data_IF_036674990534
#
_entry.id   IF_036674990534
#
_cell.length_a   1.000
_cell.length_b   1.000
_cell.length_c   1.000
_cell.angle_alpha   90.00
_cell.angle_beta   90.00
_cell.angle_gamma   90.00
#
_symmetry.space_group_name_H-M   'P 1'
#
loop_
_entity.id
_entity.type
_entity.pdbx_description
1 polymer ?
#
# COMPACT_ATOMS: atom_id res chain seq x y z
N UNK A 1 34.22 -11.16 7.40
CA UNK A 1 34.22 -11.82 5.91
C UNK A 1 33.09 -12.18 4.96
N UNK A 2 31.96 -11.18 5.66
CA UNK A 2 30.85 -11.91 5.18
C UNK A 2 29.68 -10.60 3.97
N UNK A 3 30.53 -9.62 4.57
CA UNK A 3 29.74 -8.32 3.66
C UNK A 3 29.93 -8.27 2.23
N UNK A 4 30.61 -9.40 1.35
CA UNK A 4 30.95 -9.26 -0.10
C UNK A 4 29.91 -10.20 -0.43
N UNK A 5 28.84 -11.15 0.26
CA UNK A 5 27.93 -12.01 -0.07
C UNK A 5 26.76 -11.71 -0.07
N UNK A 6 26.45 -10.45 0.38
CA UNK A 6 24.85 -9.64 0.63
C UNK A 6 24.73 -9.06 -0.69
N UNK A 7 26.16 -8.13 -0.86
CA UNK A 7 26.62 -7.27 -2.21
C UNK A 7 25.61 -7.72 -3.46
N UNK A 8 26.58 -9.46 -3.37
CA UNK A 8 26.42 -10.08 -4.71
C UNK A 8 24.58 -10.22 -5.27
N UNK A 9 23.73 -10.59 -3.83
CA UNK A 9 22.53 -11.19 -3.67
C UNK A 9 21.95 -9.71 -4.17
N UNK A 10 22.14 -8.68 -3.70
CA UNK A 10 21.39 -7.23 -4.00
C UNK A 10 21.45 -7.15 -5.29
N UNK A 11 22.71 -7.16 -6.17
CA UNK A 11 23.20 -7.29 -7.38
C UNK A 11 21.99 -7.55 -8.56
N UNK A 12 22.53 -9.28 -8.06
CA UNK A 12 21.53 -10.11 -8.32
C UNK A 12 20.43 -10.30 -8.94
N UNK A 13 19.19 -9.81 -7.75
CA UNK A 13 17.80 -9.14 -7.33
C UNK A 13 17.36 -8.15 -8.63
N UNK A 14 18.12 -7.02 -8.07
CA UNK A 14 18.29 -5.60 -9.12
C UNK A 14 18.24 -6.11 -10.73
N UNK A 15 19.25 -7.43 -10.94
CA UNK A 15 19.14 -7.89 -12.66
C UNK A 15 18.31 -8.45 -12.98
N UNK A 16 17.89 -9.50 -12.24
CA UNK A 16 16.78 -10.14 -12.11
C UNK A 16 15.42 -9.47 -12.19
N UNK A 17 15.42 -8.53 -11.78
CA UNK A 17 14.14 -7.31 -11.52
C UNK A 17 13.98 -6.41 -13.25
N UNK A 18 15.21 -5.80 -13.69
CA UNK A 18 15.32 -5.85 -14.78
C UNK A 18 14.81 -6.40 -16.20
N UNK A 19 15.57 -7.40 -15.66
CA UNK A 19 15.11 -8.66 -17.01
C UNK A 19 13.72 -8.99 -17.11
N UNK A 20 12.83 -8.95 -15.87
CA UNK A 20 10.68 -9.54 -16.03
C UNK A 20 10.95 -8.09 -16.46
N UNK A 21 11.08 -6.83 -16.53
CA UNK A 21 10.31 -5.81 -17.22
C UNK A 21 10.81 -5.59 -18.28
N UNK A 22 11.65 -6.08 -19.22
CA UNK A 22 11.65 -6.10 -20.68
C UNK A 22 11.16 -7.12 -21.37
N UNK A 23 10.51 -8.15 -20.95
CA UNK A 23 9.67 -9.11 -21.46
C UNK A 23 8.28 -8.76 -21.35
N UNK A 24 7.81 -7.37 -20.74
CA UNK A 24 5.98 -7.01 -20.86
C UNK A 24 5.97 -6.16 -22.23
N UNK A 25 6.89 -5.98 -23.08
CA UNK A 25 6.62 -4.49 -24.31
C UNK A 25 6.14 -5.64 -25.20
N UNK A 26 6.41 -7.17 -25.24
CA UNK A 26 5.69 -7.55 -26.93
C UNK A 26 4.30 -8.53 -26.58
N UNK A 27 3.67 -7.38 -26.74
CA UNK A 27 2.34 -8.54 -27.63
C UNK A 27 1.48 -7.05 -28.18
N UNK A 28 0.88 -7.28 -28.89
CA UNK A 28 -0.05 -6.33 -29.56
C UNK A 28 -0.41 -5.91 -30.90
N UNK A 29 -0.12 -6.31 -32.10
CA UNK A 29 -0.69 -6.39 -33.47
C UNK A 29 -0.73 -7.63 -34.22
N UNK A 30 -1.67 -8.89 -34.14
CA UNK A 30 -2.35 -9.57 -35.12
C UNK A 30 -3.26 -9.31 -35.54
N UNK A 31 -3.21 -9.22 -36.67
CA UNK A 31 -4.21 -8.97 -37.91
C UNK A 31 -4.05 -10.04 -38.84
N UNK A 32 -5.37 -11.03 -38.88
CA UNK A 32 -5.58 -11.89 -39.73
C UNK A 32 -5.48 -11.38 -41.53
N UNK A 33 -5.19 -11.41 -42.33
CA UNK A 33 -5.81 -10.83 -44.11
C UNK A 33 -6.86 -11.97 -44.73
N UNK A 34 -8.15 -11.54 -44.22
CA UNK A 34 -9.15 -12.17 -45.53
C UNK A 34 -9.79 -11.04 -46.04
N UNK A 35 -9.71 -10.72 -47.68
CA UNK A 35 -10.85 -9.74 -48.27
C UNK A 35 -11.78 -9.21 -47.78
N UNK A 36 -12.54 -8.65 -48.69
CA UNK A 36 -12.90 -8.00 -49.83
C UNK A 36 -12.85 -6.16 -50.40
N UNK A 37 -12.76 -6.15 -51.06
CA UNK A 37 -12.87 -4.96 -51.72
C UNK A 37 -14.30 -4.23 -51.24
N UNK A 38 -14.42 -2.51 -51.80
CA UNK A 38 -15.24 -1.81 -51.60
C UNK A 38 -15.11 -0.16 -51.46
N UNK A 39 -14.25 0.71 -52.44
CA UNK A 39 -15.05 1.96 -52.44
C UNK A 39 -15.70 2.96 -51.86
N UNK A 40 -16.08 3.61 -50.26
CA UNK A 40 -16.39 4.48 -50.45
C UNK A 40 -15.97 6.08 -49.55
N UNK A 41 -16.07 6.78 -50.15
CA UNK A 41 -15.79 8.50 -49.85
C UNK A 41 -15.96 8.92 -48.33
N UNK A 42 -14.99 9.41 -47.93
CA UNK A 42 -14.99 10.62 -46.84
C UNK A 42 -16.35 11.31 -46.24
N UNK A 43 -16.86 11.16 -44.94
CA UNK A 43 -17.66 12.27 -44.42
C UNK A 43 -17.02 12.92 -43.01
N UNK A 44 -16.19 14.17 -43.07
CA UNK A 44 -15.33 14.10 -41.31
C UNK A 44 -16.70 14.58 -41.05
N UNK A 45 -17.33 13.87 -39.75
CA UNK A 45 -18.51 14.47 -38.50
C UNK A 45 -17.46 14.59 -37.34
N UNK A 46 -17.07 15.67 -37.32
CA UNK A 46 -16.30 15.91 -36.09
C UNK A 46 -17.25 15.97 -34.64
N UNK A 47 -17.92 14.79 -34.26
CA UNK A 47 -18.44 15.07 -33.25
C UNK A 47 -17.70 15.50 -31.93
N UNK A 48 -18.01 16.46 -31.33
CA UNK A 48 -17.49 17.00 -30.01
C UNK A 48 -18.15 16.30 -28.82
N UNK A 49 -17.54 15.40 -28.46
CA UNK A 49 -18.04 14.73 -27.27
C UNK A 49 -17.41 15.59 -26.09
N UNK A 50 -18.73 16.12 -25.60
CA UNK A 50 -18.74 16.66 -24.17
C UNK A 50 -18.55 15.53 -23.25
N UNK A 51 -17.30 15.40 -23.11
CA UNK A 51 -16.53 14.50 -21.66
C UNK A 51 -17.47 15.19 -20.52
N UNK A 52 -19.02 14.91 -20.40
CA UNK A 52 -19.22 15.07 -18.80
C UNK A 52 -18.87 13.69 -17.66
N UNK A 53 -18.07 14.97 -17.06
CA UNK A 53 -17.25 14.14 -15.86
C UNK A 53 -18.29 14.03 -14.64
N UNK A 54 -18.55 12.43 -14.79
CA UNK A 54 -19.46 12.46 -13.87
C UNK A 54 -18.48 12.49 -12.53
N UNK A 55 -19.01 12.87 -11.45
CA UNK A 55 -18.56 12.78 -10.37
C UNK A 55 -18.44 11.52 -10.12
N UNK A 56 -17.15 11.41 -9.46
CA UNK A 56 -16.06 10.28 -9.08
C UNK A 56 -16.82 10.07 -7.36
N UNK A 57 -17.12 8.80 -8.00
CA UNK A 57 -17.57 8.07 -6.47
C UNK A 57 -16.46 7.12 -6.04
N UNK A 58 -16.41 7.86 -5.08
CA UNK A 58 -15.10 6.81 -4.49
C UNK A 58 -16.46 5.90 -3.13
N UNK A 59 -15.25 4.64 -3.09
CA UNK A 59 -15.84 3.66 -2.44
C UNK A 59 -15.51 4.07 -1.03
N UNK A 60 -16.25 3.07 0.10
CA UNK A 60 -15.95 3.64 1.57
C UNK A 60 -14.03 2.76 1.59
N UNK A 61 -13.88 2.04 0.61
CA UNK A 61 -12.45 1.75 0.84
C UNK A 61 -11.74 2.49 0.45
N UNK A 62 -11.66 3.12 -0.55
CA UNK A 62 -11.04 4.15 -0.97
C UNK A 62 -10.80 5.17 -0.42
N UNK A 63 -11.68 5.65 0.49
CA UNK A 63 -11.39 6.26 1.37
C UNK A 63 -10.51 6.42 2.75
N UNK A 64 -10.62 5.15 3.22
CA UNK A 64 -9.99 4.54 3.95
C UNK A 64 -8.79 4.91 3.92
N UNK A 65 -8.25 4.39 2.68
CA UNK A 65 -6.99 3.85 1.88
C UNK A 65 -6.45 5.05 1.69
N UNK A 66 -7.02 6.42 1.04
CA UNK A 66 -6.88 7.22 0.80
C UNK A 66 -6.19 8.13 2.50
N UNK A 67 -7.03 8.49 3.35
CA UNK A 67 -7.01 8.61 4.85
C UNK A 67 -5.52 8.13 5.74
N UNK A 68 -5.57 6.75 5.67
CA UNK A 68 -4.73 5.76 5.59
C UNK A 68 -3.36 6.37 5.22
N UNK A 69 -3.08 6.72 3.68
CA UNK A 69 -2.09 6.51 3.17
C UNK A 69 -1.21 8.31 2.94
N UNK A 70 -2.43 9.09 3.10
CA UNK A 70 -1.91 10.54 3.55
C UNK A 70 -1.06 10.77 5.10
N UNK A 71 -1.89 10.01 5.85
CA UNK A 71 -1.49 10.05 7.20
C UNK A 71 0.24 9.58 7.01
N UNK A 72 0.26 8.28 6.84
CA UNK A 72 1.81 7.79 6.87
C UNK A 72 2.89 8.57 5.81
N UNK A 73 2.35 8.85 4.40
CA UNK A 73 3.20 10.27 4.15
C UNK A 73 3.46 11.37 4.67
N UNK A 74 2.68 11.92 5.19
CA UNK A 74 2.92 12.81 6.29
C UNK A 74 4.27 12.79 7.64
N UNK A 75 3.72 11.39 8.00
CA UNK A 75 4.20 11.05 8.84
C UNK A 75 5.89 10.60 8.56
N UNK A 76 5.93 9.86 7.50
CA UNK A 76 7.62 9.69 7.44
C UNK A 76 8.11 10.74 6.72
N UNK A 77 7.12 11.63 6.22
CA UNK A 77 7.65 12.92 5.52
C UNK A 77 8.92 13.87 7.20
N UNK A 78 7.69 14.00 7.91
CA UNK A 78 8.07 14.31 9.36
C UNK A 78 9.46 13.46 9.93
N UNK A 79 9.35 12.45 10.03
CA UNK A 79 10.52 11.62 10.40
C UNK A 79 12.03 11.59 9.94
N UNK A 80 11.71 11.98 8.03
CA UNK A 80 12.93 12.30 7.45
C UNK A 80 13.46 13.47 7.43
N UNK A 81 12.34 14.81 7.75
CA UNK A 81 12.83 15.86 8.24
C UNK A 81 13.42 16.16 9.62
N UNK A 82 13.31 15.62 10.56
CA UNK A 82 13.57 15.25 11.81
C UNK A 82 14.99 14.30 12.04
N UNK A 83 15.32 14.04 10.57
CA UNK A 83 16.43 12.78 10.72
C UNK A 83 16.50 11.88 12.07
N UNK A 84 15.10 11.45 11.82
CA UNK A 84 14.69 10.25 13.21
C UNK A 84 15.66 8.93 12.70
N UNK A 85 15.97 8.14 13.86
CA UNK A 85 16.89 6.79 13.28
C UNK A 85 16.04 6.01 12.50
N UNK A 86 16.47 4.86 11.89
CA UNK A 86 15.77 3.95 11.51
C UNK A 86 15.08 3.12 12.30
N UNK A 87 15.33 3.16 13.57
CA UNK A 87 14.90 1.98 14.77
C UNK A 87 13.71 3.03 15.74
N UNK A 88 13.45 4.15 15.48
CA UNK A 88 12.51 5.29 16.35
C UNK A 88 11.10 4.68 16.52
N UNK A 89 10.67 4.43 17.36
CA UNK A 89 9.62 3.84 17.90
C UNK A 89 8.31 4.23 16.78
N UNK A 90 8.38 5.76 16.51
CA UNK A 90 7.26 5.94 15.35
C UNK A 90 7.30 5.21 14.33
N UNK A 91 8.55 5.15 13.84
CA UNK A 91 8.24 3.81 12.33
C UNK A 91 7.24 2.70 12.74
N UNK A 92 7.45 2.45 14.40
CA UNK A 92 6.46 1.30 14.39
C UNK A 92 5.14 1.63 14.28
N UNK A 93 4.70 3.02 13.51
CA UNK A 93 3.23 3.89 13.80
C UNK A 93 3.10 3.67 12.06
N UNK A 94 4.66 4.19 11.42
CA UNK A 94 4.42 3.56 10.20
C UNK A 94 4.02 2.25 9.37
N UNK A 95 5.16 1.96 9.91
CA UNK A 95 4.52 0.01 9.84
C UNK A 95 3.09 0.05 9.82
N UNK A 96 2.57 0.15 11.09
CA UNK A 96 1.13 0.41 11.03
C UNK A 96 0.26 0.54 10.36
N UNK A 97 0.21 1.40 10.15
CA UNK A 97 -0.31 2.55 8.78
C UNK A 97 0.07 1.51 6.82
N UNK A 98 1.35 1.13 6.86
CA UNK A 98 1.33 0.38 6.22
C UNK A 98 0.47 -1.05 5.72
N UNK A 99 0.78 -1.53 6.74
CA UNK A 99 -0.14 -2.92 7.25
C UNK A 99 -1.54 -2.67 6.86
N UNK A 100 -1.76 -1.77 7.07
CA UNK A 100 -3.90 -1.27 7.49
C UNK A 100 -3.67 -0.98 5.86
N UNK A 101 -2.78 -0.18 5.01
CA UNK A 101 -3.10 0.08 3.94
C UNK A 101 -3.17 -1.13 2.93
N UNK A 102 -2.25 -1.96 3.47
CA UNK A 102 -2.01 -3.51 2.37
C UNK A 102 -3.32 -4.11 2.63
N UNK A 103 -3.50 -4.08 3.81
CA UNK A 103 -4.90 -4.99 4.32
C UNK A 103 -6.39 -4.68 3.47
N UNK A 104 -6.28 -3.50 3.61
CA UNK A 104 -7.72 -2.64 2.77
C UNK A 104 -7.15 -3.15 1.11
N UNK A 105 -5.98 -3.33 0.75
CA UNK A 105 -5.79 -3.52 -1.23
C UNK A 105 -6.15 -5.18 -0.83
N UNK A 106 -5.84 -5.68 0.15
CA UNK A 106 -6.32 -7.04 0.01
C UNK A 106 -7.65 -7.38 0.05
N UNK A 107 -8.23 -6.64 1.10
CA UNK A 107 -9.73 -6.87 0.91
C UNK A 107 -10.77 -6.54 -0.39
N UNK A 108 -10.09 -5.12 -1.10
CA UNK A 108 -10.16 -5.44 -2.27
C UNK A 108 -10.18 -5.90 -3.19
N UNK A 109 -9.05 -6.49 -3.14
CA UNK A 109 -8.64 -8.11 -4.49
C UNK A 109 -9.78 -8.81 -3.56
N UNK A 110 -10.19 -9.31 -2.63
CA UNK A 110 -11.43 -10.25 -2.25
C UNK A 110 -12.37 -10.14 -2.69
N UNK A 111 -12.76 -8.84 -2.94
CA UNK A 111 -14.10 -7.79 -3.58
C UNK A 111 -14.46 -8.30 -5.28
N UNK A 112 -13.13 -8.30 -5.72
CA UNK A 112 -12.63 -8.06 -7.25
C UNK A 112 -12.39 -9.53 -7.51
N UNK A 113 -12.54 -10.72 -6.63
CA UNK A 113 -12.48 -11.91 -7.01
C UNK A 113 -10.87 -12.65 -7.53
N UNK A 114 -9.88 -11.06 -7.44
CA UNK A 114 -8.61 -11.04 -7.60
C UNK A 114 -7.57 -11.86 -6.63
N UNK A 115 -7.90 -13.21 -7.03
CA UNK A 115 -7.29 -14.43 -5.66
C UNK A 115 -5.65 -14.01 -5.47
N UNK A 116 -4.70 -13.64 -6.63
CA UNK A 116 -3.56 -13.63 -6.78
C UNK A 116 -3.07 -12.34 -6.70
N UNK A 117 -3.86 -11.06 -6.77
CA UNK A 117 -3.10 -9.93 -5.68
C UNK A 117 -3.96 -9.99 -5.01
N UNK A 118 -4.87 -10.75 -3.59
CA UNK A 118 -4.85 -10.94 -2.33
C UNK A 118 -4.03 -11.34 -1.72
N UNK A 119 -3.33 -12.81 -2.00
CA UNK A 119 -2.41 -13.78 -1.53
C UNK A 119 -1.09 -12.55 -1.60
N UNK A 120 -0.99 -12.14 -2.19
CA UNK A 120 0.50 -10.87 -2.61
C UNK A 120 0.34 -10.34 -1.70
N UNK A 121 -0.92 -9.24 -1.15
CA UNK A 121 -1.03 -8.10 -0.52
C UNK A 121 -1.06 -8.95 1.14
N UNK A 122 -1.75 -10.26 0.91
CA UNK A 122 -1.45 -10.74 2.65
C UNK A 122 0.02 -10.95 2.99
N UNK A 123 0.81 -11.50 2.03
CA UNK A 123 2.38 -11.95 2.36
C UNK A 123 2.87 -10.43 2.89
N UNK A 124 2.50 -8.70 1.92
CA UNK A 124 2.86 -7.69 2.04
C UNK A 124 3.09 -7.56 3.72
N UNK A 125 1.54 -7.65 3.97
CA UNK A 125 0.78 -7.59 5.75
C UNK A 125 1.81 -7.94 6.49
N UNK A 126 1.57 -9.76 6.22
CA UNK A 126 2.97 -10.46 7.45
C UNK A 126 4.40 -10.06 7.65
N UNK A 127 4.66 -9.91 6.33
CA UNK A 127 6.17 -9.03 5.92
C UNK A 127 6.20 -7.43 7.00
N UNK A 128 5.21 -6.61 6.79
CA UNK A 128 5.00 -5.10 7.21
C UNK A 128 4.61 -5.47 8.76
N UNK A 129 4.14 -6.62 9.45
CA UNK A 129 3.97 -6.68 10.69
C UNK A 129 4.97 -7.21 11.36
N UNK A 130 5.88 -7.82 10.53
CA UNK A 130 7.01 -8.08 11.17
C UNK A 130 8.06 -7.44 11.31
N UNK A 131 8.35 -6.24 10.77
CA UNK A 131 9.25 -5.34 10.58
C UNK A 131 9.19 -4.49 11.63
N UNK A 132 7.41 -3.97 12.19
CA UNK A 132 7.50 -3.34 13.40
C UNK A 132 7.76 -3.94 14.54
N UNK A 133 7.78 -5.52 15.00
CA UNK A 133 8.01 -6.02 15.78
C UNK A 133 8.95 -5.72 17.09
N UNK A 134 10.14 -5.42 16.37
CA UNK A 134 11.18 -4.87 17.34
C UNK A 134 11.73 -3.07 17.49
N UNK A 135 10.54 -2.58 16.78
CA UNK A 135 10.75 -1.48 17.18
C UNK A 135 9.65 -0.53 17.88
N UNK A 136 8.15 -1.25 17.50
CA UNK A 136 6.98 -0.63 17.86
C UNK A 136 7.02 -0.69 19.61
N UNK A 137 6.89 0.23 20.52
CA UNK A 137 6.92 0.44 21.94
C UNK A 137 5.20 0.85 22.48
N UNK A 138 5.15 0.59 23.62
CA UNK A 138 3.89 0.92 24.05
C UNK A 138 2.68 0.48 23.73
N UNK A 139 1.86 1.54 23.48
CA UNK A 139 0.02 1.24 23.00
C UNK A 139 0.40 0.64 21.76
N UNK A 140 1.46 1.03 20.78
CA UNK A 140 1.13 0.81 19.64
C UNK A 140 1.91 -0.75 18.96
N UNK A 141 3.07 -0.98 20.26
CA UNK A 141 3.20 -2.40 20.15
C UNK A 141 2.45 -3.28 20.29
N UNK A 142 1.30 -2.95 21.68
CA UNK A 142 0.01 -3.70 21.67
C UNK A 142 -0.90 -3.84 20.72
N UNK A 143 -0.78 -2.75 19.83
CA UNK A 143 -1.78 -2.93 18.59
C UNK A 143 -1.54 -3.82 17.65
N UNK A 144 0.27 -4.03 17.09
CA UNK A 144 0.30 -4.37 16.28
C UNK A 144 0.74 -5.46 16.32
N UNK A 145 0.61 -6.54 18.16
CA UNK A 145 0.60 -7.76 18.33
C UNK A 145 -0.62 -8.15 18.17
N UNK A 146 -1.93 -7.59 18.29
CA UNK A 146 -2.85 -7.86 18.14
C UNK A 146 -3.39 -8.31 16.56
N UNK A 147 -2.80 -7.01 15.72
CA UNK A 147 -3.14 -7.19 13.89
C UNK A 147 -2.33 -8.83 13.89
N UNK A 148 -1.15 -9.20 14.50
CA UNK A 148 -0.18 -10.04 14.19
C UNK A 148 -1.18 -11.28 14.49
N UNK A 149 -1.65 -11.64 15.74
CA UNK A 149 -2.26 -12.82 16.06
C UNK A 149 -3.43 -12.78 14.66
N UNK A 150 -3.97 -11.83 14.65
CA UNK A 150 -5.56 -12.23 13.65
C UNK A 150 -4.72 -12.46 12.13
N UNK A 151 -3.89 -11.97 12.08
CA UNK A 151 -2.68 -12.45 10.80
C UNK A 151 -2.48 -14.19 10.45
N UNK A 152 -2.19 -14.52 11.91
CA UNK A 152 -1.35 -15.82 11.93
C UNK A 152 -2.38 -16.85 11.35
N UNK A 153 -3.64 -16.24 11.78
CA UNK A 153 -4.94 -17.16 11.94
C UNK A 153 -5.55 -17.13 10.16
N UNK A 154 -5.34 -16.00 9.40
CA UNK A 154 -5.60 -15.70 8.20
C UNK A 154 -5.39 -16.68 7.14
N UNK A 155 -4.39 -17.23 7.06
CA UNK A 155 -3.73 -17.83 5.79
C UNK A 155 -3.71 -17.38 4.78
N UNK A 156 -3.90 -18.32 3.51
CA UNK A 156 -4.19 -17.46 2.25
C UNK A 156 -5.42 -17.26 1.68
N UNK A 157 -5.76 -15.94 1.53
CA UNK A 157 -7.23 -15.66 1.39
C UNK A 157 -7.75 -16.68 -0.06
N UNK A 158 -6.77 -16.79 -1.39
CA UNK A 158 -7.68 -17.48 -1.97
C UNK A 158 -7.81 -18.87 -1.75
N UNK A 159 -7.65 -19.65 -0.62
CA UNK A 159 -8.14 -20.84 -0.03
C UNK A 159 -9.67 -20.68 0.57
N UNK A 160 -9.73 -19.46 1.49
CA UNK A 160 -10.86 -19.30 2.11
C UNK A 160 -11.43 -17.68 2.17
N UNK A 161 -11.43 -17.14 0.59
CA UNK A 161 -11.94 -15.98 0.46
C UNK A 161 -13.22 -15.29 1.83
N UNK A 162 -14.24 -15.93 1.87
CA UNK A 162 -15.35 -15.40 2.68
C UNK A 162 -14.77 -15.11 4.50
N UNK A 163 -13.97 -16.53 5.14
CA UNK A 163 -13.66 -16.17 6.40
C UNK A 163 -11.93 -14.65 6.21
N UNK A 164 -11.35 -15.16 5.26
CA UNK A 164 -10.25 -14.27 4.90
C UNK A 164 -10.95 -12.60 4.84
N UNK A 165 -11.74 -12.66 4.33
CA UNK A 165 -12.08 -10.97 4.23
C UNK A 165 -13.29 -10.83 5.92
N UNK A 166 -13.48 -11.63 6.16
CA UNK A 166 -14.41 -11.07 7.65
C UNK A 166 -12.97 -10.49 8.99
N UNK A 167 -11.85 -11.58 8.61
CA UNK A 167 -10.58 -11.87 9.50
C UNK A 167 -9.91 -10.21 8.84
N UNK A 168 -9.82 -9.54 7.68
CA UNK A 168 -8.92 -8.71 7.19
C UNK A 168 -9.58 -7.41 7.55
N UNK A 169 -11.09 -7.24 7.73
CA UNK A 169 -12.30 -6.42 8.33
C UNK A 169 -11.52 -6.07 9.81
N UNK A 170 -11.41 -7.28 10.85
CA UNK A 170 -11.34 -7.37 11.73
C UNK A 170 -9.79 -7.09 11.98
N UNK A 171 -8.74 -7.33 10.98
CA UNK A 171 -7.54 -6.29 11.14
C UNK A 171 -7.55 -5.23 10.91
N UNK A 172 -8.11 -4.75 10.09
CA UNK A 172 -8.43 -3.33 9.50
C UNK A 172 -8.54 -2.47 10.83
N UNK A 173 -9.68 -2.72 11.56
CA UNK A 173 -10.26 -2.40 12.79
C UNK A 173 -9.34 -2.64 13.92
N UNK A 174 -8.68 -3.45 13.96
CA UNK A 174 -7.84 -3.50 14.84
C UNK A 174 -6.49 -2.43 14.72
N UNK A 175 -6.27 -2.47 13.17
CA UNK A 175 -5.21 -1.26 13.21
C UNK A 175 -5.47 -0.02 12.94
N UNK A 176 -6.82 0.76 13.47
CA UNK A 176 -7.99 1.85 13.33
C UNK A 176 -7.02 2.86 14.37
N UNK A 177 -6.38 2.34 15.40
CA UNK A 177 -5.73 3.23 16.61
C UNK A 177 -4.23 3.54 16.05
N UNK A 178 -3.93 3.04 14.80
CA UNK A 178 -2.64 3.81 14.45
C UNK A 178 -2.92 5.20 13.72
N UNK A 179 -4.12 5.18 13.32
CA UNK A 179 -4.61 6.61 12.69
C UNK A 179 -4.46 7.88 13.91
N UNK A 180 -4.97 7.31 15.08
CA UNK A 180 -5.16 8.27 16.17
C UNK A 180 -3.76 8.53 16.62
N UNK A 181 -2.79 7.09 16.51
CA UNK A 181 -1.36 7.43 16.81
C UNK A 181 -0.61 8.35 16.14
N UNK A 182 -0.88 8.24 14.60
CA UNK A 182 -0.12 9.50 13.58
C UNK A 182 -0.63 11.01 14.11
N UNK A 183 -1.71 10.80 14.43
CA UNK A 183 -2.30 12.37 14.58
C UNK A 183 -1.59 12.76 16.16
N UNK A 184 -1.99 12.20 17.09
CA UNK A 184 -0.69 12.55 17.97
C UNK A 184 0.73 12.78 18.20
N UNK A 185 1.53 12.18 17.08
CA UNK A 185 2.62 12.72 16.88
C UNK A 185 2.61 14.17 16.44
N UNK A 186 1.63 14.75 15.37
CA UNK A 186 1.68 15.86 14.60
C UNK A 186 1.31 16.92 15.62
N UNK A 187 0.49 16.68 16.62
CA UNK A 187 -0.28 17.36 17.97
C UNK A 187 0.77 17.66 18.51
N UNK A 188 2.14 16.84 18.68
CA UNK A 188 2.99 17.29 20.04
C UNK A 188 4.04 18.00 18.97
N UNK A 189 4.45 17.93 17.62
CA UNK A 189 5.69 18.74 16.77
C UNK A 189 5.12 20.69 17.14
N UNK A 190 3.42 20.92 17.15
CA UNK A 190 3.07 21.99 17.11
C UNK A 190 3.04 22.44 18.19
N UNK A 191 2.99 22.40 19.33
CA UNK A 191 2.97 22.33 20.67
C UNK A 191 4.35 23.29 21.22
N UNK A 192 5.75 22.95 20.17
CA UNK A 192 6.91 23.75 20.73
C UNK A 192 6.76 24.67 19.82
N UNK A 193 6.31 26.02 20.21
CA UNK A 193 6.67 27.28 19.56
C UNK A 193 8.00 27.84 20.24
N UNK A 194 8.60 29.03 19.88
CA UNK A 194 9.54 29.85 20.20
C UNK A 194 9.29 30.04 22.06
N UNK A 195 9.94 30.01 22.81
CA UNK A 195 10.17 30.59 24.10
C UNK A 195 11.29 31.79 23.37
N UNK A 196 10.60 32.83 23.50
CA UNK A 196 11.19 34.06 23.32
C UNK A 196 11.73 34.48 24.88
N UNK A 197 12.82 34.37 24.59
CA UNK A 197 13.72 34.75 25.90
C UNK A 197 14.51 36.01 25.92
N UNK A 198 13.30 36.91 25.93
CA UNK A 198 13.58 38.53 26.43
C UNK A 198 14.61 38.77 27.43
N UNK A 199 16.50 38.81 27.57
CA UNK A 199 16.55 39.40 28.51
C UNK A 199 17.53 41.08 27.69
#
# INVERSE_FOLDING_TARGET
MNGRKSERRALMFCLLLLLLVALTVVAGCGSDPSGDTTTTTASTASSASTTTTAPIRLSKWDKELAKTASLQAELVELLVEEKAPGDDPRMGIVYGLRARTVAIACRQAIDRNDSALADSAMLQVHYTLNESRDIATGAVEQTLAKARAIVDDLGAPSAQPTEAAALLDELITTLAPMLDAANAVFSTTTTVGPTTTTT
#
